data_IF_309913035515
#
_entry.id   IF_309913035515
#
_cell.length_a   1.000
_cell.length_b   1.000
_cell.length_c   1.000
_cell.angle_alpha   90.00
_cell.angle_beta   90.00
_cell.angle_gamma   90.00
#
_symmetry.space_group_name_H-M   'P 1'
#
loop_
_entity.id
_entity.type
_entity.pdbx_description
1 polymer ?
#
# COMPACT_ATOMS: atom_id res chain seq x y z
N UNK A 1 -3.50 10.27 -25.03
CA UNK A 1 -3.79 11.70 -23.86
C UNK A 1 -4.40 11.93 -25.92
N UNK A 2 -5.52 12.98 -25.48
CA UNK A 2 -6.27 13.82 -27.21
C UNK A 2 -6.37 15.05 -25.75
N UNK A 3 -5.36 15.77 -26.69
CA UNK A 3 -5.65 17.33 -26.55
C UNK A 3 -6.97 17.76 -26.59
N UNK A 4 -7.24 18.69 -25.16
CA UNK A 4 -8.48 19.57 -25.34
C UNK A 4 -8.73 20.28 -25.86
N UNK A 5 -9.23 20.59 -26.84
CA UNK A 5 -9.81 21.61 -27.61
C UNK A 5 -10.84 22.90 -27.46
N UNK A 6 -11.07 22.64 -26.07
CA UNK A 6 -12.30 23.60 -25.30
C UNK A 6 -11.38 24.55 -24.82
N UNK A 7 -9.76 24.27 -24.48
CA UNK A 7 -9.44 24.79 -23.64
C UNK A 7 -8.94 26.63 -23.58
N UNK A 8 -9.80 27.04 -22.71
CA UNK A 8 -9.76 28.38 -22.58
C UNK A 8 -8.66 29.18 -21.92
N UNK A 9 -7.99 28.36 -21.55
CA UNK A 9 -6.42 28.70 -20.48
C UNK A 9 -7.18 28.74 -19.05
N UNK A 10 -8.85 28.76 -18.86
CA UNK A 10 -9.24 29.13 -17.54
C UNK A 10 -10.03 27.82 -16.91
N UNK A 11 -10.21 26.84 -17.51
CA UNK A 11 -11.02 26.06 -17.22
C UNK A 11 -10.13 24.45 -17.34
N UNK A 12 -9.90 23.72 -16.42
CA UNK A 12 -9.21 22.44 -15.85
C UNK A 12 -9.69 21.51 -17.01
N UNK A 13 -9.42 20.72 -17.79
CA UNK A 13 -9.22 19.86 -18.74
C UNK A 13 -8.67 18.96 -18.69
N UNK A 14 -9.16 17.57 -18.29
CA UNK A 14 -7.73 16.07 -18.26
C UNK A 14 -8.58 14.95 -19.03
N UNK A 15 -8.00 14.57 -19.56
CA UNK A 15 -7.79 12.84 -20.04
C UNK A 15 -8.08 12.19 -18.84
N UNK A 16 -7.82 12.16 -17.75
CA UNK A 16 -7.53 11.42 -16.49
C UNK A 16 -9.20 12.10 -15.47
N UNK A 17 -9.78 11.05 -15.13
CA UNK A 17 -10.99 10.97 -14.46
C UNK A 17 -10.69 12.07 -13.05
N UNK A 18 -11.43 13.17 -13.18
CA UNK A 18 -11.69 14.00 -11.74
C UNK A 18 -12.82 13.42 -10.53
N UNK A 19 -11.62 13.76 -8.99
CA UNK A 19 -12.22 14.05 -8.02
C UNK A 19 -12.64 14.87 -7.44
N UNK A 20 -14.27 15.42 -7.33
CA UNK A 20 -14.59 16.38 -6.60
C UNK A 20 -15.38 16.70 -5.48
N UNK A 21 -13.99 16.91 -4.17
CA UNK A 21 -14.37 16.76 -3.24
C UNK A 21 -15.50 18.36 -2.24
N UNK A 22 -16.80 18.29 -1.52
CA UNK A 22 -16.65 19.25 -1.16
C UNK A 22 -17.10 19.24 0.16
N UNK A 23 -16.30 19.93 0.93
CA UNK A 23 -16.45 19.98 2.29
C UNK A 23 -17.50 20.75 2.81
N UNK A 24 -18.12 21.56 1.74
CA UNK A 24 -18.88 23.07 2.14
C UNK A 24 -17.42 23.93 3.44
N UNK A 25 -16.43 24.14 2.92
CA UNK A 25 -15.46 24.81 3.48
C UNK A 25 -14.97 24.34 5.14
N UNK A 26 -15.55 23.74 5.56
CA UNK A 26 -15.35 22.65 7.03
C UNK A 26 -13.82 21.83 6.81
N UNK A 27 -12.64 22.37 7.71
CA UNK A 27 -11.78 21.42 7.66
C UNK A 27 -11.51 19.90 8.19
N UNK A 28 -10.46 19.51 6.80
CA UNK A 28 -10.61 17.88 7.28
C UNK A 28 -10.00 17.92 7.92
N UNK A 29 -10.40 16.47 8.79
CA UNK A 29 -9.46 16.41 10.13
C UNK A 29 -8.51 15.08 9.92
N UNK A 30 -7.44 15.24 11.03
CA UNK A 30 -5.90 14.19 10.94
C UNK A 30 -5.31 14.74 10.73
N UNK A 31 -4.57 16.07 10.42
CA UNK A 31 -3.61 16.78 10.19
C UNK A 31 -3.25 16.97 11.97
N UNK A 32 -1.27 16.68 12.02
CA UNK A 32 -1.06 16.94 13.20
C UNK A 32 -1.31 18.76 13.14
N UNK A 33 -1.78 18.86 14.98
CA UNK A 33 -1.70 20.06 15.38
C UNK A 33 -0.36 20.87 15.37
N UNK A 34 -0.94 22.34 15.34
CA UNK A 34 0.40 23.07 15.20
C UNK A 34 0.62 23.70 16.84
N UNK A 35 1.50 23.29 17.53
CA UNK A 35 2.02 23.57 19.29
C UNK A 35 2.84 25.75 19.02
N UNK A 36 2.37 25.94 20.23
CA UNK A 36 2.81 27.46 20.96
C UNK A 36 4.14 27.67 19.85
N UNK A 37 4.84 27.08 19.76
CA UNK A 37 6.25 27.25 19.20
C UNK A 37 6.39 26.68 17.69
N UNK A 38 5.12 26.81 17.19
CA UNK A 38 4.84 26.41 15.76
C UNK A 38 5.56 24.81 15.24
N UNK A 39 6.18 23.97 15.56
CA UNK A 39 6.33 22.80 15.62
C UNK A 39 5.11 21.89 15.57
N UNK A 40 5.00 20.74 14.23
CA UNK A 40 3.54 19.91 14.55
C UNK A 40 3.93 19.12 15.32
N UNK A 41 2.79 18.79 16.34
CA UNK A 41 2.29 17.18 17.17
C UNK A 41 2.50 16.07 16.56
N UNK A 42 3.31 15.39 17.16
CA UNK A 42 3.39 13.82 16.77
C UNK A 42 2.35 13.28 17.33
N UNK A 43 1.83 13.31 18.06
CA UNK A 43 0.40 12.17 18.44
C UNK A 43 -0.72 13.25 18.92
N UNK A 44 -0.88 14.17 18.39
CA UNK A 44 -2.34 15.14 19.00
C UNK A 44 -2.34 15.86 17.10
N UNK A 45 -3.61 15.69 16.75
CA UNK A 45 -4.47 15.87 15.54
C UNK A 45 -5.57 16.41 15.49
N UNK A 46 -5.66 17.36 14.43
CA UNK A 46 -7.15 17.56 14.48
C UNK A 46 -8.15 16.77 14.29
N UNK A 47 -9.61 17.39 14.88
CA UNK A 47 -10.52 16.64 14.90
C UNK A 47 -11.89 17.65 14.11
N UNK A 48 -13.03 17.73 14.05
CA UNK A 48 -13.87 17.85 13.42
C UNK A 48 -14.31 19.04 14.73
N UNK A 49 -14.99 19.95 14.21
CA UNK A 49 -15.79 20.80 15.45
C UNK A 49 -16.22 20.16 16.79
N UNK A 50 -17.20 18.79 16.72
CA UNK A 50 -18.14 18.10 17.36
C UNK A 50 -17.01 17.13 18.01
N UNK A 51 -15.52 17.36 17.81
CA UNK A 51 -14.63 16.35 17.84
C UNK A 51 -14.41 15.05 17.57
N UNK A 52 -15.41 14.87 16.21
CA UNK A 52 -15.08 13.50 15.44
C UNK A 52 -13.42 13.79 15.11
N UNK A 53 -13.29 12.25 14.54
CA UNK A 53 -12.33 12.61 13.38
C UNK A 53 -12.19 11.69 12.22
N UNK A 54 -13.62 12.13 11.78
CA UNK A 54 -14.22 12.05 10.11
C UNK A 54 -15.23 12.76 10.11
N UNK A 55 -14.75 13.71 8.70
CA UNK A 55 -15.80 14.51 8.63
C UNK A 55 -16.95 14.31 7.65
N UNK A 56 -18.06 15.11 7.45
CA UNK A 56 -19.42 14.24 6.32
C UNK A 56 -19.09 15.58 5.34
N UNK A 57 -18.76 14.78 3.80
CA UNK A 57 -18.50 15.25 2.78
C UNK A 57 -19.28 15.30 1.59
N UNK A 58 -18.78 15.19 0.62
CA UNK A 58 -19.82 14.99 -0.88
C UNK A 58 -18.81 14.74 -1.57
N UNK A 59 -18.64 13.64 -2.78
CA UNK A 59 -17.34 13.38 -3.85
C UNK A 59 -18.44 13.16 -4.84
N UNK A 60 -18.34 13.62 -5.88
CA UNK A 60 -18.18 13.54 -7.27
C UNK A 60 -17.32 13.12 -7.94
N UNK A 61 -17.49 11.95 -9.27
CA UNK A 61 -16.53 11.44 -9.91
C UNK A 61 -17.05 12.11 -11.63
N UNK A 62 -16.12 13.07 -11.89
CA UNK A 62 -16.23 12.93 -13.60
C UNK A 62 -15.25 12.11 -14.18
N UNK A 63 -15.70 10.97 -15.19
CA UNK A 63 -15.05 9.99 -15.65
C UNK A 63 -15.57 9.38 -16.86
N UNK A 64 -15.67 9.98 -17.90
CA UNK A 64 -16.50 9.91 -18.97
C UNK A 64 -15.05 9.29 -20.35
N UNK A 65 -15.35 7.61 -20.67
CA UNK A 65 -14.79 7.08 -21.30
C UNK A 65 -13.97 8.14 -22.26
N UNK A 66 -14.98 8.59 -23.00
CA UNK A 66 -14.41 9.07 -24.54
C UNK A 66 -14.61 10.70 -24.24
N UNK A 67 -13.19 10.94 -24.30
CA UNK A 67 -13.07 12.33 -24.19
C UNK A 67 -12.18 13.01 -23.10
N UNK A 68 -12.25 14.46 -22.75
CA UNK A 68 -11.56 14.78 -22.16
C UNK A 68 -13.01 15.44 -20.86
N UNK A 69 -12.23 15.40 -19.49
CA UNK A 69 -12.90 15.62 -18.12
C UNK A 69 -12.64 17.17 -17.71
N UNK A 70 -14.14 17.66 -17.54
CA UNK A 70 -14.34 19.07 -17.05
C UNK A 70 -14.76 19.14 -15.46
N UNK A 71 -14.35 19.96 -14.44
CA UNK A 71 -15.21 20.11 -13.71
C UNK A 71 -16.52 20.36 -13.35
N UNK A 72 -16.93 20.78 -14.63
CA UNK A 72 -18.65 21.20 -14.88
C UNK A 72 -19.54 20.17 -15.38
N UNK A 73 -18.55 19.01 -15.88
CA UNK A 73 -19.22 17.77 -16.93
C UNK A 73 -20.52 17.32 -15.71
N UNK A 74 -20.86 16.44 -16.38
CA UNK A 74 -22.06 15.95 -15.73
C UNK A 74 -21.54 14.33 -14.51
N UNK A 75 -21.41 14.30 -13.31
CA UNK A 75 -20.79 13.43 -12.43
C UNK A 75 -21.29 12.34 -13.13
N UNK A 76 -20.64 10.92 -13.14
CA UNK A 76 -20.65 9.66 -13.20
C UNK A 76 -21.01 8.77 -12.01
N UNK A 77 -20.52 9.55 -10.77
CA UNK A 77 -20.49 8.84 -9.94
C UNK A 77 -20.75 10.33 -8.54
N UNK A 78 -21.71 9.99 -7.96
CA UNK A 78 -22.24 11.02 -6.73
C UNK A 78 -22.45 10.12 -5.73
N UNK A 79 -21.84 10.69 -4.41
CA UNK A 79 -21.91 10.18 -3.14
C UNK A 79 -21.64 10.99 -1.62
N UNK A 80 -22.43 10.54 -0.55
CA UNK A 80 -21.96 11.01 0.78
C UNK A 80 -20.77 10.45 1.17
N UNK A 81 -19.48 10.91 1.99
CA UNK A 81 -18.79 10.62 2.27
C UNK A 81 -18.48 10.50 3.78
N UNK A 82 -17.43 10.03 4.55
CA UNK A 82 -16.83 10.04 5.61
C UNK A 82 -15.35 10.53 4.81
N UNK A 83 -14.42 11.29 5.12
CA UNK A 83 -13.45 11.80 4.97
C UNK A 83 -12.09 12.44 6.10
N UNK A 84 -11.40 12.21 6.13
CA UNK A 84 -9.97 12.60 6.73
C UNK A 84 -8.66 12.21 6.46
N UNK A 85 -7.50 13.06 6.55
CA UNK A 85 -6.27 12.90 6.46
C UNK A 85 -5.79 11.83 6.79
N UNK A 86 -5.28 10.93 6.15
CA UNK A 86 -4.80 9.39 6.55
C UNK A 86 -3.09 9.85 6.42
N UNK A 87 -2.61 8.51 6.98
CA UNK A 87 -1.45 7.93 7.01
C UNK A 87 -0.52 8.26 8.15
N UNK A 88 0.48 8.30 8.21
CA UNK A 88 1.76 8.32 9.32
C UNK A 88 2.31 9.24 9.53
N UNK A 89 3.78 9.04 8.86
CA UNK A 89 4.36 10.35 8.40
C UNK A 89 4.30 11.49 7.23
N UNK A 90 3.12 10.43 6.48
CA UNK A 90 2.51 11.86 5.51
C UNK A 90 1.52 12.95 5.51
N UNK A 91 0.69 12.44 6.95
CA UNK A 91 0.12 13.44 7.34
C UNK A 91 1.23 15.26 7.71
N UNK A 92 2.28 14.80 7.69
CA UNK A 92 3.36 16.47 7.60
C UNK A 92 3.90 16.99 6.83
N UNK A 93 3.09 15.89 5.73
CA UNK A 93 3.52 16.33 3.72
C UNK A 93 2.22 17.47 3.89
N UNK A 94 2.27 18.48 2.94
CA UNK A 94 1.89 19.73 2.92
C UNK A 94 0.45 19.19 1.62
N UNK A 95 0.67 17.83 0.55
CA UNK A 95 0.02 17.58 -0.03
C UNK A 95 -0.61 16.42 1.04
N UNK A 96 -1.98 16.24 0.89
CA UNK A 96 -2.17 15.20 2.36
C UNK A 96 -2.88 13.80 1.24
N UNK A 97 -2.89 13.06 1.63
CA UNK A 97 -3.29 11.85 1.67
C UNK A 97 -4.80 11.95 2.36
N UNK A 98 -5.92 11.24 1.78
CA UNK A 98 -6.96 10.88 2.47
C UNK A 98 -8.07 9.69 2.34
N UNK A 99 -8.55 9.32 3.27
CA UNK A 99 -9.33 8.26 3.44
C UNK A 99 -10.83 8.67 3.20
N UNK A 100 -11.33 8.13 2.01
CA UNK A 100 -12.44 8.23 1.88
C UNK A 100 -13.61 6.98 2.01
N UNK A 101 -14.75 7.33 2.97
CA UNK A 101 -15.78 5.99 3.40
C UNK A 101 -17.06 6.51 2.42
N UNK A 102 -17.50 5.42 1.51
CA UNK A 102 -18.51 6.38 0.79
C UNK A 102 -19.98 5.53 1.64
N UNK A 103 -21.22 6.26 1.60
CA UNK A 103 -21.89 6.10 1.96
C UNK A 103 -23.48 6.18 1.86
N UNK A 104 -24.73 5.85 2.04
CA UNK A 104 -26.19 5.88 1.31
C UNK A 104 -25.78 7.68 1.79
N UNK A 105 -26.90 7.95 0.22
CA UNK A 105 -27.18 9.85 0.26
C UNK A 105 -27.72 10.40 1.50
N UNK A 106 -28.42 9.58 2.44
CA UNK A 106 -28.57 10.08 3.94
C UNK A 106 -27.46 9.90 4.37
N UNK A 107 -26.55 9.38 4.82
CA UNK A 107 -25.23 9.07 5.38
C UNK A 107 -25.37 8.18 6.52
N UNK A 108 -26.27 7.08 6.69
CA UNK A 108 -26.61 6.26 7.73
C UNK A 108 -25.93 4.76 7.70
N UNK A 109 -25.20 4.38 6.45
CA UNK A 109 -24.93 3.19 6.10
C UNK A 109 -23.73 3.34 5.10
N UNK A 110 -22.89 2.63 4.76
CA UNK A 110 -21.89 2.62 4.06
C UNK A 110 -22.00 1.88 2.90
N UNK A 111 -21.88 2.87 1.62
CA UNK A 111 -22.61 2.00 0.46
C UNK A 111 -21.47 1.91 -1.05
N UNK A 112 -20.90 0.46 -1.18
CA UNK A 112 -20.27 -0.12 -2.11
C UNK A 112 -20.17 0.54 -3.26
N UNK A 113 -19.26 1.23 -4.15
CA UNK A 113 -19.23 1.76 -5.15
C UNK A 113 -18.18 2.26 -6.00
N UNK A 114 -18.46 1.85 -7.50
CA UNK A 114 -17.15 1.57 -8.90
C UNK A 114 -16.57 2.80 -8.57
N UNK A 115 -15.54 3.12 -7.81
CA UNK A 115 -14.73 4.46 -8.08
C UNK A 115 -13.38 4.48 -8.90
N UNK A 116 -13.67 5.02 -10.16
CA UNK A 116 -13.23 5.10 -11.01
C UNK A 116 -13.05 3.76 -12.16
N UNK A 117 -14.28 3.32 -12.07
CA UNK A 117 -14.57 1.95 -12.96
C UNK A 117 -13.59 0.73 -11.76
N UNK A 118 -13.15 0.93 -11.15
CA UNK A 118 -12.76 -0.54 -10.19
C UNK A 118 -13.86 -0.99 -9.36
N UNK A 119 -13.66 -2.26 -9.00
CA UNK A 119 -14.51 -2.88 -7.80
C UNK A 119 -15.28 -2.52 -7.27
N UNK A 120 -16.20 -2.31 -6.96
CA UNK A 120 -17.07 -1.83 -5.98
C UNK A 120 -16.96 -2.27 -4.76
N UNK A 121 -16.51 -1.23 -3.94
CA UNK A 121 -16.34 -1.01 -2.24
C UNK A 121 -16.45 0.08 -1.72
N UNK A 122 -16.63 0.39 -0.30
CA UNK A 122 -17.06 1.48 0.72
C UNK A 122 -15.61 2.19 0.92
N UNK A 123 -14.71 1.56 1.16
CA UNK A 123 -13.46 2.47 1.53
C UNK A 123 -12.30 2.73 0.41
N UNK A 124 -11.53 3.62 0.43
CA UNK A 124 -10.55 4.20 -0.39
C UNK A 124 -9.67 5.42 -0.19
N UNK A 125 -8.47 5.11 -0.54
CA UNK A 125 -7.75 5.74 -0.35
C UNK A 125 -7.40 6.54 -1.28
N UNK A 126 -6.76 8.05 -1.23
CA UNK A 126 -5.88 8.95 -2.23
C UNK A 126 -4.94 9.35 -1.96
N UNK A 127 -4.13 9.05 -2.90
CA UNK A 127 -2.57 8.90 -1.97
C UNK A 127 -2.11 9.88 -3.39
N UNK A 128 -1.89 11.21 -2.52
CA UNK A 128 -1.27 12.31 -3.43
C UNK A 128 0.70 12.04 -3.10
N UNK A 129 0.94 11.55 -4.44
CA UNK A 129 2.32 11.56 -4.41
C UNK A 129 3.25 12.81 -4.28
N UNK A 130 3.96 13.46 -3.01
CA UNK A 130 4.49 14.07 -2.31
C UNK A 130 6.23 13.78 -2.25
N UNK A 131 6.58 12.93 -2.04
CA UNK A 131 7.74 12.92 -1.56
C UNK A 131 8.39 12.19 -3.55
N UNK A 132 7.80 11.40 -3.32
CA UNK A 132 7.54 10.81 -4.76
C UNK A 132 6.99 11.56 -6.31
N UNK A 133 8.66 12.17 -6.20
CA UNK A 133 8.95 13.48 -7.61
C UNK A 133 8.41 12.29 -8.85
N UNK A 134 8.92 11.25 -8.93
CA UNK A 134 8.19 10.61 -10.56
C UNK A 134 6.70 10.14 -10.85
N UNK A 135 5.92 10.50 -9.10
CA UNK A 135 4.42 10.53 -9.10
C UNK A 135 4.01 9.09 -9.31
N UNK A 136 4.94 8.05 -9.89
CA UNK A 136 4.16 7.09 -10.45
C UNK A 136 4.64 5.19 -9.75
N UNK A 137 5.43 5.73 -8.63
CA UNK A 137 5.81 4.72 -7.85
C UNK A 137 4.72 3.73 -7.38
N UNK A 138 3.64 4.06 -6.17
CA UNK A 138 2.78 3.40 -6.21
C UNK A 138 1.61 2.38 -7.43
N UNK A 139 1.36 3.75 -8.19
CA UNK A 139 0.78 3.32 -9.30
C UNK A 139 1.47 1.89 -10.07
N UNK A 140 2.55 2.57 -9.98
CA UNK A 140 3.28 1.02 -11.08
C UNK A 140 3.74 -0.25 -10.07
N UNK A 141 4.00 -0.18 -9.26
CA UNK A 141 4.39 -1.18 -8.10
C UNK A 141 3.34 -2.12 -7.78
N UNK A 142 1.94 -1.38 -7.75
CA UNK A 142 0.34 -2.29 -7.74
C UNK A 142 -0.36 -2.60 -8.87
N UNK A 143 0.36 -1.87 -10.06
CA UNK A 143 0.17 -2.91 -10.79
C UNK A 143 0.88 -3.89 -11.22
N UNK A 144 1.87 -3.66 -11.21
CA UNK A 144 2.90 -5.22 -11.57
C UNK A 144 2.67 -6.17 -10.41
N UNK A 145 2.32 -5.77 -9.01
CA UNK A 145 1.94 -6.91 -7.86
C UNK A 145 0.63 -7.42 -8.42
N UNK A 146 -0.41 -6.77 -8.91
CA UNK A 146 -1.52 -7.19 -9.53
C UNK A 146 -1.38 -8.40 -10.50
N UNK A 147 -0.01 -8.28 -11.11
CA UNK A 147 -0.09 -9.87 -12.24
C UNK A 147 0.69 -10.94 -11.63
N UNK A 148 0.96 -10.50 -10.44
CA UNK A 148 2.23 -11.73 -10.07
C UNK A 148 1.81 -12.34 -8.56
N UNK A 149 0.34 -11.50 -7.67
CA UNK A 149 -0.25 -11.53 -6.70
C UNK A 149 -1.57 -12.04 -6.87
N UNK A 150 -2.05 -13.13 -6.24
CA UNK A 150 -3.23 -14.00 -6.27
C UNK A 150 -4.39 -12.20 -6.07
N UNK A 151 -3.58 -11.63 -5.05
CA UNK A 151 -4.54 -10.47 -4.34
C UNK A 151 -3.19 -9.29 -4.36
N UNK A 152 -3.60 -8.03 -5.07
CA UNK A 152 -3.07 -6.48 -4.91
C UNK A 152 -3.94 -5.72 -5.08
N UNK A 153 -4.10 -4.42 -4.35
CA UNK A 153 -5.17 -3.34 -4.66
C UNK A 153 -4.98 -2.79 -5.51
N UNK A 154 -5.79 -2.35 -6.50
CA UNK A 154 -5.94 -1.90 -7.70
C UNK A 154 -5.71 -0.52 -7.73
N UNK A 155 -5.31 0.42 -8.60
CA UNK A 155 -4.89 1.94 -8.62
C UNK A 155 -5.33 2.49 -9.81
N UNK A 156 -6.25 3.67 -9.83
CA UNK A 156 -6.26 4.47 -10.88
C UNK A 156 -5.83 5.85 -10.60
N UNK A 157 -5.18 6.35 -11.50
CA UNK A 157 -5.20 7.43 -11.79
C UNK A 157 -6.36 8.89 -11.64
N UNK A 158 -6.11 10.06 -10.88
CA UNK A 158 -7.55 10.38 -11.20
C UNK A 158 -6.36 11.92 -10.35
N UNK A 159 -7.42 13.37 -10.91
CA UNK A 159 -6.79 14.73 -10.97
C UNK A 159 -7.88 15.33 -9.60
N UNK A 160 -7.60 15.45 -8.07
CA UNK A 160 -8.64 15.92 -7.30
C UNK A 160 -8.77 17.57 -7.20
N UNK A 161 -10.06 17.71 -7.07
CA UNK A 161 -10.24 19.14 -6.63
C UNK A 161 -10.84 19.38 -5.62
N UNK A 162 -10.51 20.09 -4.60
CA UNK A 162 -11.75 19.88 -3.34
C UNK A 162 -12.11 21.48 -2.76
N UNK A 163 -12.96 21.82 -2.49
CA UNK A 163 -13.85 22.79 -2.70
C UNK A 163 -13.51 23.65 -3.87
N UNK A 164 -13.67 22.95 -5.02
CA UNK A 164 -12.97 23.90 -5.93
C UNK A 164 -11.55 24.47 -6.38
N UNK A 165 -11.02 23.77 -5.68
CA UNK A 165 -9.34 23.75 -5.60
C UNK A 165 -8.43 22.90 -6.19
N UNK A 166 -7.72 22.65 -6.84
CA UNK A 166 -6.86 21.84 -7.85
C UNK A 166 -5.90 21.77 -6.66
N UNK A 167 -6.03 20.59 -6.62
CA UNK A 167 -4.87 19.67 -5.86
C UNK A 167 -3.98 18.94 -6.29
N UNK A 168 -4.18 18.62 -7.58
CA UNK A 168 -3.07 18.22 -8.38
C UNK A 168 -3.33 16.47 -8.70
N UNK A 169 -2.20 15.40 -9.18
CA UNK A 169 -2.40 14.33 -9.07
C UNK A 169 -2.56 13.48 -8.21
N UNK A 170 -3.62 12.73 -7.91
CA UNK A 170 -3.67 11.20 -6.92
C UNK A 170 -3.55 10.03 -7.29
N UNK A 171 -3.18 8.90 -6.63
CA UNK A 171 -3.54 7.88 -6.91
C UNK A 171 -4.64 7.18 -6.02
N UNK A 172 -5.80 6.55 -6.78
CA UNK A 172 -6.96 6.62 -5.92
C UNK A 172 -6.98 4.74 -6.05
N UNK A 173 -7.23 3.84 -4.96
CA UNK A 173 -6.59 2.94 -4.84
C UNK A 173 -7.95 2.01 -3.63
N UNK A 174 -8.40 0.97 -3.84
CA UNK A 174 -8.96 0.40 -2.16
C UNK A 174 -7.94 -0.29 -1.18
N UNK A 175 -8.77 -0.11 -0.24
CA UNK A 175 -8.10 0.03 0.79
C UNK A 175 -8.07 -1.67 1.34
N UNK A 176 -7.10 -2.25 2.06
CA UNK A 176 -7.04 -3.96 2.45
C UNK A 176 -7.91 -3.79 3.24
N UNK A 177 -8.91 -4.23 2.94
CA UNK A 177 -10.10 -5.05 3.81
C UNK A 177 -11.25 -6.26 2.86
N UNK A 178 -11.98 -6.89 3.71
CA UNK A 178 -12.93 -7.48 2.70
C UNK A 178 -14.66 -7.31 3.33
N UNK A 179 -15.02 -7.72 2.01
CA UNK A 179 -16.43 -7.09 2.05
C UNK A 179 -17.22 -8.15 0.93
N UNK A 180 -18.03 -8.12 0.83
CA UNK A 180 -18.92 -9.13 -0.30
C UNK A 180 -18.75 -8.63 -1.91
N UNK A 181 -18.80 -7.25 -2.28
CA UNK A 181 -18.59 -7.02 -3.35
C UNK A 181 -16.90 -6.26 -3.89
N UNK A 182 -16.39 -6.91 -3.01
CA UNK A 182 -14.49 -6.26 -2.55
C UNK A 182 -13.58 -7.38 -3.67
N UNK A 183 -12.97 -6.87 -3.89
CA UNK A 183 -11.89 -7.70 -4.63
C UNK A 183 -10.65 -8.99 -3.34
N UNK A 184 -10.96 -8.51 -2.29
CA UNK A 184 -10.75 -9.30 -1.34
C UNK A 184 -11.67 -10.03 -0.83
N UNK A 185 -12.11 -11.50 -1.31
CA UNK A 185 -13.45 -11.40 -0.70
C UNK A 185 -12.73 -12.56 0.23
N UNK A 186 -12.88 -12.47 1.68
CA UNK A 186 -13.00 -13.40 2.83
C UNK A 186 -14.41 -14.41 3.51
N UNK A 187 -14.43 -15.34 4.23
CA UNK A 187 -15.49 -16.06 4.54
C UNK A 187 -15.82 -15.22 5.21
N UNK A 188 -17.38 -14.57 5.60
CA UNK A 188 -18.23 -13.79 7.11
C UNK A 188 -17.88 -14.39 8.11
N UNK A 189 -17.73 -13.60 9.18
CA UNK A 189 -17.80 -14.31 10.25
C UNK A 189 -19.26 -14.94 11.05
N UNK A 190 -19.07 -15.78 11.42
CA UNK A 190 -20.67 -16.74 12.08
C UNK A 190 -20.60 -16.04 13.36
N UNK A 191 -21.73 -16.61 13.77
CA UNK A 191 -22.16 -16.01 15.18
C UNK A 191 -21.86 -16.98 15.90
N UNK A 192 -22.13 -18.06 15.30
CA UNK A 192 -21.71 -19.90 15.73
C UNK A 192 -20.71 -20.06 16.64
N UNK A 193 -19.70 -19.33 15.73
CA UNK A 193 -18.27 -19.98 16.20
C UNK A 193 -17.15 -18.34 16.39
N UNK A 194 -16.13 -18.45 17.13
CA UNK A 194 -15.18 -17.59 17.66
C UNK A 194 -14.50 -17.74 16.18
N UNK A 195 -14.06 -19.06 15.53
CA UNK A 195 -13.36 -18.99 14.07
C UNK A 195 -13.84 -17.94 12.81
N UNK A 196 -12.36 -17.42 12.51
CA UNK A 196 -13.06 -16.40 11.72
C UNK A 196 -11.89 -16.50 10.50
N UNK A 197 -12.03 -15.99 9.38
CA UNK A 197 -11.22 -15.04 8.30
C UNK A 197 -10.59 -14.23 8.70
N UNK A 198 -9.81 -13.71 8.28
CA UNK A 198 -9.18 -12.12 9.22
C UNK A 198 -7.85 -11.79 8.32
N UNK A 199 -7.67 -10.32 8.26
CA UNK A 199 -6.42 -9.68 7.82
C UNK A 199 -5.67 -8.97 8.91
N UNK A 200 -4.57 -8.77 8.94
CA UNK A 200 -3.64 -7.78 9.79
C UNK A 200 -2.86 -7.36 9.54
N UNK A 201 -2.46 -5.83 9.90
CA UNK A 201 -1.85 -5.29 9.87
C UNK A 201 -0.49 -4.69 10.81
N UNK A 202 0.89 -5.15 10.56
CA UNK A 202 1.63 -4.49 10.98
C UNK A 202 2.27 -3.45 10.49
N UNK A 203 2.03 -2.32 11.39
CA UNK A 203 2.67 -0.74 11.15
C UNK A 203 2.27 -0.34 13.19
N UNK A 204 2.51 1.00 12.43
CA UNK A 204 2.69 1.57 14.37
C UNK A 204 1.20 1.83 15.52
N UNK A 205 0.43 0.71 14.82
CA UNK A 205 -0.96 0.50 15.45
C UNK A 205 -2.17 1.82 15.18
N UNK A 206 -2.88 1.32 15.39
CA UNK A 206 -3.89 2.32 15.20
C UNK A 206 -4.66 2.98 16.17
N UNK A 207 -4.44 3.30 17.41
CA UNK A 207 -4.58 3.69 18.67
C UNK A 207 -6.22 2.73 19.13
N UNK A 208 -6.30 1.96 18.76
CA UNK A 208 -7.22 1.48 19.24
C UNK A 208 -7.28 -0.33 19.96
N UNK A 209 -7.56 -0.14 20.85
CA UNK A 209 -7.15 -1.52 21.87
C UNK A 209 -7.83 -2.87 21.70
N UNK A 210 -9.03 -2.49 21.22
CA UNK A 210 -10.14 -3.57 20.87
C UNK A 210 -9.47 -4.22 19.52
N UNK A 211 -8.86 -3.65 18.49
CA UNK A 211 -7.80 -4.26 16.92
C UNK A 211 -7.19 -4.98 17.53
N UNK A 212 -5.77 -4.16 18.53
CA UNK A 212 -4.64 -4.84 18.77
C UNK A 212 -4.06 -6.37 19.14
N UNK A 213 -3.41 -6.93 18.51
CA UNK A 213 -3.20 -8.23 19.45
C UNK A 213 -1.99 -8.19 19.61
N UNK A 214 -1.53 -8.99 20.68
CA UNK A 214 -0.60 -9.34 21.01
C UNK A 214 0.04 -10.59 20.36
N UNK A 215 1.27 -11.26 19.54
CA UNK A 215 1.28 -12.18 19.30
C UNK A 215 3.17 -12.64 19.63
N UNK A 216 3.09 -14.00 18.53
CA UNK A 216 4.73 -14.70 19.56
C UNK A 216 5.39 -13.82 18.90
N UNK A 217 5.92 -13.45 17.74
CA UNK A 217 6.87 -12.58 17.18
C UNK A 217 6.99 -11.22 18.15
N UNK A 218 5.90 -10.42 18.46
CA UNK A 218 6.12 -9.29 19.63
C UNK A 218 6.59 -10.19 20.96
N UNK A 219 6.26 -11.17 21.48
CA UNK A 219 6.92 -11.34 22.77
C UNK A 219 8.17 -12.20 22.92
N UNK A 220 8.36 -13.15 21.80
CA UNK A 220 9.85 -13.20 21.68
C UNK A 220 10.89 -12.68 21.01
N UNK A 221 10.54 -11.91 19.97
CA UNK A 221 11.43 -11.46 19.24
C UNK A 221 11.73 -10.09 19.43
N UNK A 222 10.73 -9.46 20.72
CA UNK A 222 10.53 -8.12 20.95
C UNK A 222 10.34 -7.44 19.72
N UNK A 223 9.37 -7.62 18.76
CA UNK A 223 8.72 -7.06 17.23
C UNK A 223 7.97 -6.00 18.37
N UNK A 224 8.86 -5.04 17.77
CA UNK A 224 7.91 -3.42 18.82
C UNK A 224 6.91 -3.02 17.41
N UNK A 225 6.53 -3.70 16.74
CA UNK A 225 5.41 -2.70 15.28
C UNK A 225 4.30 -3.50 16.52
N UNK A 226 3.08 -2.72 16.37
CA UNK A 226 1.78 -3.52 16.77
C UNK A 226 1.17 -4.15 15.03
N UNK A 227 0.39 -5.05 15.75
CA UNK A 227 -0.38 -5.94 14.75
C UNK A 227 -2.17 -5.22 15.04
N UNK A 228 -2.51 -4.96 14.16
CA UNK A 228 -3.96 -4.48 13.91
C UNK A 228 -4.47 -5.89 13.22
N UNK A 229 -5.60 -6.12 13.26
CA UNK A 229 -7.18 -6.67 13.07
C UNK A 229 -7.38 -5.47 12.41
N UNK A 230 -7.24 -5.79 11.14
CA UNK A 230 -8.18 -5.05 9.51
C UNK A 230 -9.53 -5.54 9.71
N UNK A 231 -9.31 -7.05 9.40
CA UNK A 231 -11.13 -7.43 9.50
C UNK A 231 -10.98 -9.13 10.42
N UNK A 232 -12.05 -9.23 10.99
CA UNK A 232 -13.17 -8.82 10.54
C UNK A 232 -13.44 -7.43 11.25
N UNK A 233 -15.05 -6.16 10.58
CA UNK A 233 -14.93 -5.13 10.69
C UNK A 233 -15.46 -4.74 12.26
N UNK A 234 -15.70 -3.96 13.21
CA UNK A 234 -15.87 -3.98 14.45
C UNK A 234 -16.84 -4.68 15.33
N UNK A 235 -18.26 -4.34 14.06
CA UNK A 235 -19.42 -5.13 14.76
C UNK A 235 -19.11 -6.93 15.17
N UNK A 236 -17.90 -7.39 14.72
CA UNK A 236 -18.10 -8.95 14.44
C UNK A 236 -16.80 -8.95 15.34
N UNK A 237 -15.58 -8.15 16.12
CA UNK A 237 -15.17 -8.09 16.65
C UNK A 237 -15.39 -8.38 18.19
N UNK A 238 -15.71 -9.33 18.91
CA UNK A 238 -14.94 -9.81 19.89
C UNK A 238 -14.06 -9.97 20.52
N UNK A 239 -14.01 -9.74 21.97
CA UNK A 239 -12.67 -9.82 22.88
C UNK A 239 -11.98 -11.45 22.38
N UNK A 240 -13.46 -12.54 22.34
CA UNK A 240 -12.82 -13.83 22.15
C UNK A 240 -12.59 -14.46 20.92
N UNK A 241 -13.44 -13.73 19.84
CA UNK A 241 -12.59 -13.55 18.94
C UNK A 241 -11.41 -13.26 18.68
N UNK A 242 -11.05 -11.94 18.95
CA UNK A 242 -9.69 -11.17 18.85
C UNK A 242 -8.92 -12.05 19.79
N UNK A 243 -9.06 -12.83 20.99
CA UNK A 243 -8.06 -13.61 21.22
C UNK A 243 -7.41 -15.06 20.47
N UNK A 244 -8.87 -15.51 19.67
CA UNK A 244 -8.88 -16.83 18.97
C UNK A 244 -7.84 -16.01 17.61
N UNK A 245 -8.42 -14.79 16.78
CA UNK A 245 -7.29 -14.89 15.97
C UNK A 245 -5.89 -14.89 16.63
N UNK A 246 -5.32 -14.36 17.66
CA UNK A 246 -4.01 -13.66 18.07
C UNK A 246 -3.76 -14.82 18.13
N UNK A 247 -3.94 -16.35 18.93
CA UNK A 247 -3.69 -17.68 19.28
C UNK A 247 -3.01 -18.34 17.54
N UNK A 248 -4.38 -18.00 16.82
CA UNK A 248 -4.08 -18.90 15.24
C UNK A 248 -2.68 -17.89 14.93
N UNK A 249 -2.62 -16.78 14.50
CA UNK A 249 -1.57 -15.78 14.24
C UNK A 249 -0.29 -16.37 14.44
N UNK A 250 -0.45 -16.38 16.15
CA UNK A 250 1.01 -16.97 16.99
C UNK A 250 1.13 -18.36 16.77
N UNK A 251 0.65 -19.32 16.49
CA UNK A 251 0.79 -20.28 15.98
C UNK A 251 1.07 -20.72 15.11
N UNK A 252 0.98 -19.88 13.88
CA UNK A 252 1.68 -19.73 12.54
C UNK A 252 3.20 -19.06 13.09
N UNK A 253 3.09 -18.40 13.86
CA UNK A 253 4.66 -17.53 13.94
C UNK A 253 5.28 -18.53 14.68
N UNK A 254 4.91 -19.39 15.52
CA UNK A 254 5.75 -20.66 16.07
C UNK A 254 5.68 -21.43 15.03
N UNK A 255 5.36 -22.09 14.12
CA UNK A 255 5.43 -22.93 13.53
C UNK A 255 6.62 -22.65 12.76
N UNK A 256 6.60 -21.27 12.35
CA UNK A 256 8.30 -20.91 11.67
C UNK A 256 9.65 -20.87 12.33
N UNK A 257 9.62 -20.80 13.66
CA UNK A 257 10.54 -21.60 14.95
C UNK A 257 10.75 -22.18 15.59
N UNK A 258 10.05 -23.42 15.02
CA UNK A 258 9.68 -25.11 15.20
C UNK A 258 10.53 -25.40 15.07
N UNK A 259 11.34 -26.56 15.87
CA UNK A 259 12.64 -27.61 15.22
C UNK A 259 11.83 -28.43 13.53
N UNK A 260 10.85 -28.46 13.49
CA UNK A 260 10.87 -29.31 12.37
C UNK A 260 9.84 -28.32 11.46
N UNK A 261 10.16 -26.69 11.28
CA UNK A 261 9.09 -25.59 10.55
C UNK A 261 9.45 -26.26 8.88
N UNK A 262 10.17 -27.12 8.84
CA UNK A 262 10.44 -27.47 6.93
C UNK A 262 9.85 -28.68 7.13
N UNK A 263 9.43 -29.56 7.60
CA UNK A 263 9.41 -30.83 8.07
C UNK A 263 7.84 -31.59 7.68
N UNK A 264 7.08 -32.08 6.80
CA UNK A 264 5.90 -32.61 6.89
C UNK A 264 5.44 -33.78 8.15
N UNK A 265 4.42 -33.12 8.90
CA UNK A 265 3.10 -32.68 8.39
C UNK A 265 3.33 -31.36 9.61
N UNK A 266 4.50 -30.94 10.16
CA UNK A 266 4.88 -29.79 10.55
C UNK A 266 4.97 -28.83 10.12
N UNK A 267 5.15 -28.42 8.42
CA UNK A 267 6.28 -27.61 8.13
C UNK A 267 4.77 -26.21 7.65
N UNK A 268 5.64 -25.14 8.01
CA UNK A 268 5.10 -23.70 7.84
C UNK A 268 4.08 -23.82 6.89
N UNK A 269 4.47 -24.14 5.61
CA UNK A 269 3.53 -24.19 4.81
C UNK A 269 2.41 -24.95 4.58
N UNK A 270 1.92 -26.09 5.61
CA UNK A 270 0.90 -26.37 5.73
C UNK A 270 -0.52 -24.78 6.20
N UNK A 271 0.26 -24.04 6.84
CA UNK A 271 -0.48 -23.16 7.03
C UNK A 271 -0.43 -21.49 6.42
N UNK A 272 0.92 -21.59 5.80
CA UNK A 272 1.21 -20.42 4.85
C UNK A 272 1.24 -20.85 3.31
N UNK A 273 0.90 -19.55 2.71
CA UNK A 273 0.98 -20.10 0.69
C UNK A 273 1.91 -19.67 0.51
N UNK A 274 3.26 -20.62 0.54
CA UNK A 274 4.55 -20.46 -0.07
C UNK A 274 4.96 -19.40 -1.12
N UNK A 275 3.88 -19.62 -2.23
CA UNK A 275 3.93 -18.52 -3.21
C UNK A 275 3.67 -17.18 -2.79
N UNK A 276 2.84 -16.87 -2.38
CA UNK A 276 2.57 -15.45 -1.59
C UNK A 276 3.50 -15.14 -1.15
N UNK A 277 4.54 -15.67 -0.19
CA UNK A 277 5.45 -15.07 0.62
C UNK A 277 6.49 -15.12 -0.39
N UNK A 278 6.94 -15.57 -1.11
CA UNK A 278 7.92 -15.68 -2.37
C UNK A 278 7.75 -14.43 -3.26
N UNK A 279 6.41 -13.84 -3.52
CA UNK A 279 6.41 -13.04 -4.45
C UNK A 279 6.21 -11.37 -3.99
N UNK A 280 5.74 -11.66 -2.32
CA UNK A 280 5.72 -10.73 -1.95
C UNK A 280 7.78 -10.20 -1.28
N UNK A 281 8.12 -11.21 -1.19
CA UNK A 281 9.65 -10.94 -0.85
C UNK A 281 10.47 -10.60 -1.98
N UNK A 282 10.12 -11.13 -3.22
CA UNK A 282 10.86 -10.35 -4.61
C UNK A 282 10.25 -9.29 -4.98
N UNK A 283 8.71 -8.61 -4.87
CA UNK A 283 8.88 -7.37 -5.09
C UNK A 283 9.39 -6.31 -3.98
N UNK A 284 9.15 -6.14 -2.53
CA UNK A 284 9.48 -5.41 -1.83
C UNK A 284 11.48 -5.40 -2.33
N UNK A 285 11.80 -6.26 -1.73
CA UNK A 285 13.23 -6.76 -2.31
C UNK A 285 13.84 -6.20 -3.37
N UNK A 286 13.22 -6.46 -4.80
CA UNK A 286 13.77 -5.99 -5.67
C UNK A 286 13.76 -4.79 -5.39
N UNK A 287 12.21 -3.52 -5.46
CA UNK A 287 12.44 -2.31 -4.54
C UNK A 287 13.16 -1.52 -3.78
N UNK A 288 14.11 -2.76 -2.96
CA UNK A 288 14.30 -1.94 -1.33
C UNK A 288 12.95 -1.03 -1.09
N UNK A 289 12.14 -1.49 -0.68
CA UNK A 289 10.87 -0.98 -0.11
C UNK A 289 11.06 -1.10 1.45
N UNK A 290 11.82 -0.22 2.14
CA UNK A 290 12.47 0.06 3.53
C UNK A 290 10.92 -0.86 4.49
N UNK A 291 9.83 -0.24 4.37
CA UNK A 291 8.56 -0.15 5.22
C UNK A 291 8.42 -1.73 5.42
N UNK A 292 8.48 -2.63 3.89
CA UNK A 292 7.78 -3.48 3.94
C UNK A 292 8.83 -5.05 4.98
N UNK A 293 7.60 -5.38 5.71
CA UNK A 293 7.99 -6.46 6.65
C UNK A 293 8.05 -6.02 8.39
N UNK A 294 8.04 -4.78 8.69
CA UNK A 294 7.57 -4.38 9.69
C UNK A 294 6.91 -2.78 9.61
N UNK A 295 6.28 -1.98 9.04
CA UNK A 295 5.02 -0.97 8.58
C UNK A 295 4.62 -1.34 7.61
N UNK A 296 3.35 -0.89 7.44
CA UNK A 296 2.76 -1.29 6.48
C UNK A 296 2.50 -2.74 5.81
N UNK A 297 2.62 -3.54 6.38
CA UNK A 297 2.69 -5.04 6.20
C UNK A 297 1.35 -5.79 6.11
N UNK A 298 0.92 -6.10 5.68
CA UNK A 298 -0.39 -7.31 5.62
C UNK A 298 -0.39 -8.34 5.40
N UNK A 299 -1.15 -9.56 6.14
CA UNK A 299 -1.06 -10.68 6.17
C UNK A 299 -2.70 -10.75 6.14
N UNK A 300 -3.37 -11.61 5.54
CA UNK A 300 -4.57 -12.36 5.71
C UNK A 300 -4.63 -13.84 5.38
N UNK A 301 -5.67 -14.19 5.68
CA UNK A 301 -6.55 -15.75 5.60
C UNK A 301 -7.76 -15.85 5.68
N UNK A 302 -8.57 -16.60 4.49
CA UNK A 302 -9.63 -17.36 4.75
C UNK A 302 -9.78 -18.27 6.00
N UNK A 303 -10.78 -18.48 6.76
CA UNK A 303 -11.11 -19.31 7.85
C UNK A 303 -10.41 -20.97 7.79
N UNK A 304 -10.06 -21.35 6.60
CA UNK A 304 -10.15 -22.54 5.89
C UNK A 304 -8.94 -22.41 5.37
N UNK A 305 -8.38 -21.17 4.82
CA UNK A 305 -6.95 -20.86 4.10
C UNK A 305 -5.94 -21.21 4.58
N UNK A 306 -4.81 -20.69 3.87
CA UNK A 306 -3.55 -20.86 4.53
C UNK A 306 -3.20 -18.98 4.39
N UNK A 307 -2.07 -18.49 5.46
CA UNK A 307 -1.93 -16.97 5.37
C UNK A 307 -1.19 -16.61 3.85
N UNK A 308 -1.38 -15.56 3.45
CA UNK A 308 -1.37 -14.82 2.62
C UNK A 308 -0.79 -13.60 2.92
N UNK A 309 0.16 -12.95 1.70
CA UNK A 309 0.75 -11.90 2.15
C UNK A 309 0.23 -10.48 0.98
N UNK A 310 0.32 -9.53 1.26
CA UNK A 310 -0.34 -8.32 0.44
C UNK A 310 0.31 -6.93 0.12
N UNK A 311 0.76 -6.82 -0.16
CA UNK A 311 1.54 -5.09 -0.74
C UNK A 311 1.03 -4.24 -0.36
N UNK A 312 1.87 -3.34 0.26
CA UNK A 312 1.27 -1.61 0.61
C UNK A 312 2.17 -1.33 0.64
N UNK A 313 2.26 0.40 0.04
CA UNK A 313 2.90 1.56 0.13
C UNK A 313 4.78 0.85 -0.13
N UNK A 314 4.62 1.10 -1.58
CA UNK A 314 5.64 1.50 -2.28
C UNK A 314 6.34 3.30 -2.58
N UNK A 315 5.81 4.44 -1.90
CA UNK A 315 6.24 5.57 -1.74
C UNK A 315 7.80 5.91 -1.63
N UNK A 316 8.08 4.89 -1.14
CA UNK A 316 9.36 5.12 -0.63
C UNK A 316 10.32 4.04 -1.24
N UNK A 317 9.44 3.36 -2.00
CA UNK A 317 10.61 2.13 -2.54
C UNK A 317 11.31 2.92 -3.95
N UNK A 318 12.43 2.00 -4.36
CA UNK A 318 13.54 2.62 -5.32
C UNK A 318 14.55 3.97 -4.77
N UNK A 319 14.98 3.92 -3.57
CA UNK A 319 16.04 4.79 -3.13
C UNK A 319 15.07 5.67 -2.87
N UNK A 320 13.41 5.96 -2.74
CA UNK A 320 13.08 7.77 -2.30
C UNK A 320 12.66 7.51 -0.54
N UNK A 321 12.84 6.66 0.33
CA UNK A 321 13.09 6.63 1.75
C UNK A 321 13.55 7.92 1.75
N UNK A 322 13.18 8.85 2.78
CA UNK A 322 13.40 10.02 3.31
C UNK A 322 14.72 10.33 4.34
N UNK A 323 15.08 9.19 4.71
CA UNK A 323 16.07 9.53 5.88
C UNK A 323 17.35 8.24 5.54
N UNK A 324 17.30 7.54 5.23
CA UNK A 324 18.28 6.45 4.54
C UNK A 324 17.97 6.41 2.89
N UNK A 325 19.61 6.10 2.29
CA UNK A 325 19.85 5.44 0.98
C UNK A 325 19.52 4.33 0.94
N UNK A 326 18.83 3.88 0.18
CA UNK A 326 18.82 2.46 -0.45
C UNK A 326 19.90 1.78 -1.08
N UNK A 327 20.58 0.99 -0.90
CA UNK A 327 22.01 0.99 -1.33
C UNK A 327 21.13 -0.32 -2.21
N UNK A 328 21.35 -0.68 -3.13
CA UNK A 328 21.14 -1.47 -4.75
C UNK A 328 21.49 -2.66 -3.96
N UNK A 329 22.54 -2.83 -3.46
CA UNK A 329 23.77 -3.88 -3.51
C UNK A 329 23.50 -5.00 -2.40
N UNK A 330 22.17 -5.08 -1.46
CA UNK A 330 22.48 -5.68 -0.61
C UNK A 330 20.89 -6.55 -0.46
N UNK A 331 20.32 -7.04 0.82
CA UNK A 331 19.43 -7.60 1.04
C UNK A 331 18.60 -7.38 2.04
N UNK A 332 17.29 -6.61 1.87
CA UNK A 332 16.49 -5.98 3.04
C UNK A 332 15.88 -6.73 3.82
N UNK A 333 15.20 -7.94 3.70
CA UNK A 333 13.88 -8.16 3.97
C UNK A 333 14.17 -9.91 4.75
N UNK A 334 15.34 -9.89 4.47
CA UNK A 334 16.03 -11.32 4.83
C UNK A 334 16.18 -11.09 6.23
N UNK A 335 15.87 -9.97 6.72
CA UNK A 335 16.33 -9.08 8.45
C UNK A 335 14.80 -9.05 9.40
N UNK A 336 13.82 -9.49 7.97
CA UNK A 336 12.51 -9.56 9.02
C UNK A 336 12.06 -10.68 9.81
N UNK A 337 11.52 -10.34 10.69
CA UNK A 337 10.99 -11.68 11.72
C UNK A 337 10.92 -13.10 11.14
N UNK A 338 9.47 -12.92 9.97
CA UNK A 338 8.89 -13.63 9.40
C UNK A 338 10.44 -14.80 8.35
N UNK A 339 10.85 -13.53 7.23
CA UNK A 339 11.81 -13.61 6.22
C UNK A 339 13.27 -14.35 7.05
N UNK A 340 13.18 -14.37 7.82
CA UNK A 340 14.84 -14.28 8.60
C UNK A 340 14.66 -16.07 9.03
N UNK A 341 13.39 -15.99 9.28
CA UNK A 341 13.01 -18.14 9.08
C UNK A 341 12.75 -18.99 8.07
N UNK A 342 12.01 -18.40 7.29
CA UNK A 342 11.92 -18.97 5.63
C UNK A 342 13.29 -18.69 4.55
N UNK A 343 13.95 -17.54 5.04
CA UNK A 343 15.32 -18.21 4.18
C UNK A 343 16.60 -19.02 4.98
N UNK A 344 15.97 -19.96 5.89
CA UNK A 344 16.71 -21.23 6.06
C UNK A 344 16.15 -22.53 5.54
N UNK A 345 14.97 -22.54 5.08
CA UNK A 345 14.33 -23.79 4.39
C UNK A 345 15.10 -23.45 2.89
N UNK A 346 15.86 -24.46 2.26
CA UNK A 346 16.54 -24.94 1.16
C UNK A 346 15.08 -24.51 -0.26
N UNK A 347 13.58 -25.28 0.54
CA UNK A 347 12.56 -25.06 -0.60
C UNK A 347 12.11 -23.55 -0.74
N UNK A 348 11.79 -22.93 0.25
CA UNK A 348 11.80 -21.22 0.12
C UNK A 348 12.58 -20.94 -0.70
N UNK A 349 13.89 -20.75 0.02
CA UNK A 349 15.24 -20.11 -1.06
C UNK A 349 15.47 -20.90 -2.96
N UNK A 350 15.39 -21.79 -2.67
CA UNK A 350 15.15 -22.33 -4.03
C UNK A 350 13.64 -21.25 -4.93
N UNK A 351 12.89 -21.63 -4.51
CA UNK A 351 11.02 -21.05 -4.69
C UNK A 351 11.35 -18.94 -5.57
N UNK A 352 12.36 -18.70 -4.33
CA UNK A 352 12.48 -17.19 -4.67
C UNK A 352 13.29 -17.07 -5.67
N UNK A 353 14.57 -18.27 -5.57
CA UNK A 353 14.97 -17.60 -6.84
C UNK A 353 15.32 -17.82 -8.13
N UNK A 354 14.46 -19.32 -8.30
CA UNK A 354 13.39 -19.70 -9.31
C UNK A 354 12.89 -18.36 -9.94
N UNK A 355 11.57 -17.99 -9.16
CA UNK A 355 10.84 -17.32 -9.31
C UNK A 355 11.21 -16.05 -9.79
N UNK A 356 11.84 -15.15 -9.07
CA UNK A 356 12.76 -13.98 -9.67
C UNK A 356 13.38 -14.17 -10.66
N UNK A 357 14.50 -15.22 -10.86
CA UNK A 357 14.99 -15.70 -12.27
C UNK A 357 13.62 -15.26 -13.47
N UNK A 358 12.86 -16.15 -13.31
CA UNK A 358 11.52 -16.29 -14.08
C UNK A 358 10.87 -14.55 -14.54
N UNK A 359 10.83 -13.77 -13.28
CA UNK A 359 10.34 -12.21 -13.22
C UNK A 359 11.16 -11.70 -13.98
N UNK A 360 12.57 -11.54 -13.87
CA UNK A 360 13.93 -10.59 -14.54
C UNK A 360 13.46 -11.16 -16.25
N UNK A 361 13.31 -12.27 -16.67
CA UNK A 361 13.04 -12.68 -17.75
C UNK A 361 11.89 -11.68 -18.63
N UNK A 362 10.99 -11.61 -18.19
CA UNK A 362 9.87 -10.95 -18.29
C UNK A 362 9.51 -9.42 -17.49
N UNK A 363 8.40 -9.45 -16.51
CA UNK A 363 8.09 -8.38 -16.05
C UNK A 363 9.30 -7.34 -15.00
N UNK A 364 9.94 -7.87 -14.96
CA UNK A 364 11.04 -7.77 -14.31
C UNK A 364 12.56 -7.20 -14.99
N UNK A 365 12.75 -7.16 -16.65
CA UNK A 365 13.59 -6.95 -17.08
C UNK A 365 13.89 -5.02 -17.60
N UNK A 366 14.93 -5.04 -17.29
CA UNK A 366 15.27 -3.70 -17.42
C UNK A 366 14.67 -2.99 -18.60
N UNK A 367 14.63 -3.94 -19.85
CA UNK A 367 13.44 -3.59 -20.74
C UNK A 367 11.87 -3.19 -20.48
N UNK A 368 11.85 -4.12 -19.67
CA UNK A 368 9.74 -4.02 -19.63
C UNK A 368 9.92 -2.97 -18.59
N UNK A 369 10.48 -2.77 -17.50
CA UNK A 369 10.26 -2.07 -16.79
C UNK A 369 10.33 -0.49 -16.92
N UNK A 370 11.78 -0.35 -17.78
CA UNK A 370 11.92 0.81 -18.85
C UNK A 370 10.35 1.26 -19.69
N UNK A 371 10.08 0.71 -20.18
CA UNK A 371 8.64 0.51 -21.04
C UNK A 371 7.40 1.18 -20.42
N UNK A 372 7.27 0.20 -19.12
CA UNK A 372 6.61 0.94 -18.53
C UNK A 372 6.54 2.08 -18.05
N UNK A 373 7.42 2.63 -18.04
CA UNK A 373 7.46 4.24 -16.67
C UNK A 373 7.20 4.97 -18.16
N UNK A 374 8.03 4.41 -19.12
CA UNK A 374 7.89 5.45 -20.26
C UNK A 374 6.44 5.82 -20.46
N UNK A 375 5.61 4.45 -21.36
CA UNK A 375 4.40 4.98 -21.11
C UNK A 375 3.38 5.11 -20.15
N UNK A 376 3.57 5.12 -18.99
CA UNK A 376 2.87 5.89 -18.16
C UNK A 376 3.02 7.34 -18.28
N UNK A 377 4.05 7.65 -18.22
CA UNK A 377 4.72 9.06 -18.36
C UNK A 377 4.00 9.66 -19.30
N UNK A 378 4.18 8.84 -20.28
CA UNK A 378 3.72 9.42 -21.87
C UNK A 378 1.71 9.95 -21.63
N UNK A 379 1.64 8.81 -20.84
CA UNK A 379 0.03 8.75 -20.22
C UNK A 379 -0.15 9.58 -19.89
N UNK A 380 0.39 10.23 -18.42
CA UNK A 380 0.47 11.19 -17.53
C UNK A 380 0.10 12.71 -18.66
N UNK A 381 0.60 12.73 -19.68
CA UNK A 381 1.00 13.97 -20.27
C UNK A 381 0.74 15.38 -19.87
N UNK A 382 0.15 16.01 -19.40
CA UNK A 382 0.06 17.79 -19.55
C UNK A 382 -0.42 17.73 -17.69
N UNK A 383 -0.69 16.55 -17.53
CA UNK A 383 -1.10 16.49 -15.59
C UNK A 383 -0.19 16.10 -15.05
N UNK A 384 1.73 16.23 -15.26
CA UNK A 384 2.57 16.52 -14.73
C UNK A 384 2.86 17.61 -14.57
N UNK A 385 2.56 18.31 -15.54
CA UNK A 385 2.90 19.95 -15.70
C UNK A 385 1.81 20.74 -14.54
N UNK A 386 0.46 20.46 -15.25
CA UNK A 386 -0.55 20.64 -13.88
C UNK A 386 -0.18 20.10 -12.37
N UNK A 387 0.34 19.25 -12.31
CA UNK A 387 0.45 18.87 -10.76
C UNK A 387 1.39 19.43 -10.00
N UNK A 388 2.92 19.67 -11.01
CA UNK A 388 3.76 20.65 -10.56
C UNK A 388 3.30 22.72 -10.35
N UNK A 389 1.96 22.55 -11.41
CA UNK A 389 2.04 24.13 -11.15
C UNK A 389 1.64 24.31 -9.35
N UNK A 390 1.54 23.46 -9.04
CA UNK A 390 0.76 23.46 -7.19
C UNK A 390 1.65 23.43 -6.75
N UNK A 391 2.37 21.72 -6.30
CA UNK A 391 3.45 21.51 -6.03
C UNK A 391 4.97 21.71 -6.48
N UNK A 392 5.17 22.54 -7.23
CA UNK A 392 6.33 22.79 -8.14
C UNK A 392 7.39 23.59 -6.79
N UNK A 393 7.42 24.26 -6.18
CA UNK A 393 8.26 23.98 -4.92
C UNK A 393 9.37 22.98 -4.73
N UNK A 394 8.23 21.83 -4.18
CA UNK A 394 9.07 20.12 -3.91
C UNK A 394 9.93 20.19 -5.34
N UNK A 395 10.24 20.21 -6.19
CA UNK A 395 11.59 20.00 -7.31
C UNK A 395 12.53 20.99 -6.75
N UNK A 396 12.31 22.17 -6.21
CA UNK A 396 13.87 23.07 -5.92
C UNK A 396 14.01 22.57 -4.63
N UNK A 397 13.57 22.07 -3.65
CA UNK A 397 13.93 21.65 -1.86
C UNK A 397 14.33 20.28 -2.17
N UNK A 398 15.42 19.96 -1.14
CA UNK A 398 15.74 18.95 -0.26
C UNK A 398 15.00 18.33 0.32
N UNK A 399 14.12 17.56 -0.07
CA UNK A 399 13.04 16.88 0.89
C UNK A 399 13.70 15.45 1.30
N UNK A 400 14.63 14.95 0.65
CA UNK A 400 14.56 13.51 1.41
C UNK A 400 16.36 13.74 1.67
N UNK A 401 17.48 13.27 2.37
CA UNK A 401 18.46 13.25 2.91
C UNK A 401 19.15 11.86 2.69
N UNK A 402 20.54 11.88 1.94
CA UNK A 402 21.15 13.46 1.49
C UNK A 402 20.57 13.97 0.67
N UNK A 403 21.30 15.22 0.47
CA UNK A 403 20.43 16.54 -0.88
C UNK A 403 20.88 15.89 -2.14
N UNK A 404 21.97 15.09 -2.33
CA UNK A 404 22.19 15.02 -3.95
C UNK A 404 21.54 14.23 -4.15
N UNK A 405 20.43 13.38 -3.50
CA UNK A 405 19.10 12.21 -4.13
C UNK A 405 18.13 12.99 -4.37
N UNK A 406 17.65 14.45 -4.15
CA UNK A 406 16.72 14.91 -4.84
C UNK A 406 16.94 15.78 -6.31
N UNK A 407 16.24 14.80 -7.03
CA UNK A 407 15.82 15.31 -8.56
C UNK A 407 14.90 16.73 -8.19
N UNK A 408 15.05 17.51 -9.37
CA UNK A 408 15.08 18.72 -9.57
C UNK A 408 14.34 18.65 -11.23
N UNK A 409 13.75 17.70 -11.66
CA UNK A 409 12.34 17.92 -12.42
C UNK A 409 11.62 16.27 -12.42
N UNK A 410 10.86 16.09 -12.93
CA UNK A 410 10.04 15.08 -13.12
C UNK A 410 10.55 14.02 -13.84
N UNK A 411 11.42 14.47 -14.69
CA UNK A 411 12.23 13.92 -15.86
C UNK A 411 13.35 12.97 -15.12
N UNK A 412 13.96 13.67 -14.06
CA UNK A 412 15.33 13.39 -13.40
C UNK A 412 14.74 12.40 -12.32
N UNK A 413 13.45 12.55 -11.99
CA UNK A 413 13.11 11.58 -11.09
C UNK A 413 12.62 10.31 -11.30
N UNK A 414 12.16 10.37 -12.88
CA UNK A 414 12.03 9.13 -13.29
C UNK A 414 13.22 8.21 -14.26
N UNK A 415 14.24 9.00 -14.79
CA UNK A 415 15.31 8.43 -15.04
C UNK A 415 16.35 7.67 -13.67
N UNK A 416 16.33 8.85 -12.50
CA UNK A 416 17.01 8.29 -11.32
C UNK A 416 15.97 6.68 -10.65
N UNK A 417 14.94 6.38 -10.78
CA UNK A 417 13.85 5.17 -10.48
C UNK A 417 14.44 4.14 -11.65
N UNK A 418 14.41 4.52 -12.91
CA UNK A 418 15.07 3.68 -13.88
C UNK A 418 16.43 3.33 -13.46
N UNK A 419 17.25 4.05 -13.21
CA UNK A 419 19.32 3.60 -13.31
C UNK A 419 19.07 2.39 -11.89
N UNK A 420 18.07 3.17 -10.72
CA UNK A 420 17.90 2.16 -9.61
C UNK A 420 17.31 0.45 -10.16
N UNK A 421 16.76 0.86 -10.34
CA UNK A 421 16.11 -0.69 -11.19
C UNK A 421 16.91 -1.52 -12.40
N UNK A 422 17.67 -0.98 -12.86
CA UNK A 422 18.44 -1.44 -13.67
C UNK A 422 19.96 -1.89 -12.97
N UNK A 423 20.14 -1.15 -11.89
CA UNK A 423 21.44 -1.02 -10.69
C UNK A 423 20.97 -2.78 -10.14
N UNK A 424 19.77 -2.31 -9.32
CA UNK A 424 19.19 -3.57 -8.61
C UNK A 424 19.26 -4.70 -9.55
N UNK A 425 18.80 -5.27 -10.54
CA UNK A 425 18.66 -6.19 -11.23
C UNK A 425 19.64 -6.48 -11.60
N UNK A 426 20.82 -5.87 -11.97
CA UNK A 426 22.30 -6.48 -12.15
C UNK A 426 22.74 -7.38 -10.84
N UNK A 427 22.77 -6.13 -10.17
CA UNK A 427 23.11 -7.15 -8.54
C UNK A 427 22.79 -7.92 -8.05
N UNK A 428 21.05 -8.37 -8.26
CA UNK A 428 20.27 -9.24 -7.60
C UNK A 428 20.26 -10.48 -8.76
N UNK A 429 20.61 -10.52 -10.20
CA UNK A 429 21.34 -11.49 -10.75
C UNK A 429 22.52 -12.24 -10.87
N UNK A 430 23.60 -11.41 -10.20
CA UNK A 430 24.80 -11.65 -9.61
C UNK A 430 24.75 -12.56 -8.17
N UNK A 431 24.02 -11.89 -7.43
CA UNK A 431 24.03 -12.60 -6.09
C UNK A 431 22.44 -13.02 -5.28
N UNK A 432 21.60 -13.67 -6.19
CA UNK A 432 20.12 -13.88 -5.68
C UNK A 432 20.62 -15.08 -5.01
N UNK A 433 21.82 -16.44 -5.73
CA UNK A 433 22.27 -17.28 -5.16
C UNK A 433 23.02 -17.01 -3.59
N UNK A 434 23.03 -16.31 -2.81
CA UNK A 434 23.73 -15.82 -1.69
C UNK A 434 22.79 -16.27 -0.88
N UNK A 435 21.50 -16.18 -1.14
CA UNK A 435 20.55 -16.44 0.06
C UNK A 435 20.71 -17.87 0.01
N UNK A 436 21.17 -18.77 -0.31
CA UNK A 436 21.36 -20.39 -0.72
C UNK A 436 22.45 -20.48 1.13
N UNK A 437 23.37 -19.75 1.09
CA UNK A 437 24.57 -20.03 2.24
C UNK A 437 23.61 -19.94 3.33
N UNK A 438 22.45 -19.31 3.91
CA UNK A 438 21.73 -19.56 5.15
C UNK A 438 20.87 -21.10 5.30
N UNK A 439 20.48 -21.44 3.57
CA UNK A 439 19.34 -22.79 3.92
C UNK A 439 19.96 -23.78 3.88
N UNK A 440 19.22 -24.66 4.49
CA UNK A 440 19.69 -26.12 4.73
C UNK A 440 18.25 -27.15 4.26
N UNK A 441 18.74 -27.93 4.08
CA UNK A 441 17.31 -29.52 3.66
C UNK A 441 17.10 -29.46 5.69
N UNK A 442 15.38 -29.92 5.34
CA UNK A 442 15.19 -30.22 6.93
C UNK A 442 15.80 -31.54 7.61
N UNK A 443 16.36 -31.07 8.71
CA UNK A 443 17.33 -32.09 10.01
C UNK A 443 16.08 -32.77 10.19
N UNK A 444 15.01 -32.99 9.98
CA UNK A 444 13.60 -34.04 10.68
C UNK A 444 13.60 -35.05 9.48
N UNK A 445 13.69 -34.37 8.21
CA UNK A 445 13.63 -35.53 7.16
C UNK A 445 13.37 -37.14 7.35
N UNK A 446 14.40 -37.48 7.98
CA UNK A 446 14.73 -39.06 8.26
C UNK A 446 13.43 -39.47 9.47
N UNK A 447 12.67 -38.39 10.56
CA UNK A 447 12.23 -39.14 11.58
C UNK A 447 10.31 -39.34 10.50
N UNK A 448 10.36 -38.50 9.68
CA UNK A 448 9.10 -38.34 9.25
C UNK A 448 8.52 -39.70 8.11
N UNK A 449 9.32 -40.40 8.03
CA UNK A 449 8.93 -41.62 6.97
C UNK A 449 8.77 -42.99 7.93
#
# INVERSE_FOLDING_TARGET
YTPCAEQDGQTLCSHLPLVLIETGGAEIPGEPIRNEDGSRSNDVFTTTADGGTLLRASVAVVDHEAGNNHPSDTPTLESTIDIRVRGNSSRYFDKHNYLLKTLTDDGSASRDVSMLGMDAFDEWALHGPYLDKSLIRNYMWYNLAGEIMDYAPNVRFCEVLLNGEYQGLYVMTETINSAVDARLQLTEPSKDTVQTSYALRLDRGSGNEAKNIETFSQYALRNLQDVDIVYPSPKWLTPERAAWIAQDFSDFEKSLYSYDYNTEPYAYWEQADRASFVDYFILNEFTCNYDAGWLSTYIYKDVRGKYKMCIWDFNSACDNYSHEVDDPQHFELQYNVWYYMLSKDEGFVDAVIDRYRELRQGLFSDKALSAYMDAVVAWLGPTVERNFSVWGYTLAEDMISPAERNPHSHAEAVAQMKDFCVQRGAWMDEHIDILRQYSHESKNKKFNH
#
